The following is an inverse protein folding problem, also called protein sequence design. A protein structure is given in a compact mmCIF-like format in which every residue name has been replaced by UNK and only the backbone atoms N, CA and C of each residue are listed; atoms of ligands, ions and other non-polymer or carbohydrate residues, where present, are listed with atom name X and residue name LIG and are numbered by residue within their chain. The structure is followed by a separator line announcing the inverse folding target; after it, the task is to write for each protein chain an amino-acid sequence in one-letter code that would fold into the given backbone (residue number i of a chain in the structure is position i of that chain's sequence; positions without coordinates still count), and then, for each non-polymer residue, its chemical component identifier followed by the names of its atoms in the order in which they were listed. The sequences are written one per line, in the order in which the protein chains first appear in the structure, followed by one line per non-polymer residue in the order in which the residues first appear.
data_IF_421603739427
#
_entry.id   IF_421603739427
#
_cell.length_a   1.000
_cell.length_b   1.000
_cell.length_c   1.000
_cell.angle_alpha   90.00
_cell.angle_beta   90.00
_cell.angle_gamma   90.00
#
_symmetry.space_group_name_H-M   'P 1'
#
loop_
_entity.id
_entity.type
_entity.pdbx_description
1 polymer ?
#
# COMPACT_ATOMS: atom_id res chain seq x y z
N UNK A 1 -11.84 -29.70 -2.39
CA UNK A 1 -10.92 -29.73 -3.75
C UNK A 1 -12.22 -29.16 -4.92
N UNK A 2 -12.07 -27.72 -4.99
CA UNK A 2 -13.17 -26.89 -6.02
C UNK A 2 -12.70 -27.37 -7.55
N UNK A 3 -12.59 -28.31 -8.12
CA UNK A 3 -12.50 -28.72 -9.21
C UNK A 3 -12.57 -27.68 -10.69
N UNK A 4 -11.76 -26.85 -10.60
CA UNK A 4 -11.60 -25.63 -11.87
C UNK A 4 -11.61 -26.09 -13.47
N UNK A 5 -13.11 -26.01 -13.71
CA UNK A 5 -13.10 -26.53 -15.04
C UNK A 5 -13.58 -25.10 -15.40
N UNK A 6 -12.85 -25.49 -16.79
CA UNK A 6 -12.67 -24.77 -18.09
C UNK A 6 -13.66 -24.16 -18.57
N UNK A 7 -13.89 -22.72 -18.90
CA UNK A 7 -15.25 -21.60 -19.05
C UNK A 7 -15.72 -22.58 -20.14
N UNK A 8 -16.99 -22.54 -20.25
CA UNK A 8 -17.84 -23.19 -21.62
C UNK A 8 -17.77 -22.20 -22.73
N UNK A 9 -17.79 -20.82 -22.52
CA UNK A 9 -17.92 -19.58 -23.36
C UNK A 9 -16.45 -19.69 -24.24
N UNK A 10 -15.57 -20.23 -23.61
CA UNK A 10 -14.00 -20.16 -24.37
C UNK A 10 -14.08 -20.23 -26.16
N UNK A 11 -14.74 -21.17 -26.55
CA UNK A 11 -14.58 -20.96 -27.88
C UNK A 11 -15.55 -20.09 -28.84
N UNK A 12 -16.20 -19.63 -27.92
CA UNK A 12 -17.31 -18.10 -28.19
C UNK A 12 -16.82 -17.11 -28.26
N UNK A 13 -15.14 -16.72 -27.64
CA UNK A 13 -14.45 -15.34 -27.36
C UNK A 13 -13.84 -15.03 -29.29
N UNK A 14 -13.35 -14.15 -29.44
CA UNK A 14 -12.22 -13.63 -30.43
C UNK A 14 -11.55 -14.07 -30.41
N UNK A 15 -10.61 -14.89 -31.41
CA UNK A 15 -9.40 -15.48 -31.70
C UNK A 15 -8.16 -15.37 -31.09
N UNK A 16 -8.23 -13.63 -30.79
CA UNK A 16 -7.18 -12.62 -30.52
C UNK A 16 -6.83 -12.99 -28.84
N UNK A 17 -8.04 -13.62 -28.12
CA UNK A 17 -8.06 -13.88 -26.67
C UNK A 17 -8.42 -15.02 -26.48
N UNK A 18 -8.56 -15.89 -27.18
CA UNK A 18 -8.97 -17.39 -27.63
C UNK A 18 -7.39 -18.16 -26.75
N UNK A 19 -6.30 -17.91 -27.86
CA UNK A 19 -4.73 -17.85 -27.06
C UNK A 19 -4.39 -17.73 -25.49
N UNK A 20 -4.46 -16.13 -25.48
CA UNK A 20 -4.30 -16.01 -23.70
C UNK A 20 -4.91 -16.54 -23.38
N UNK A 21 -6.27 -17.06 -22.96
CA UNK A 21 -7.45 -17.19 -22.28
C UNK A 21 -7.10 -18.95 -22.15
N UNK A 22 -7.00 -19.39 -23.28
CA UNK A 22 -6.07 -20.80 -23.15
C UNK A 22 -5.12 -21.33 -22.59
N UNK A 23 -4.28 -20.42 -22.79
CA UNK A 23 -2.73 -20.47 -22.06
C UNK A 23 -3.06 -20.66 -20.33
N UNK A 24 -3.71 -19.60 -20.01
CA UNK A 24 -3.87 -20.03 -18.71
C UNK A 24 -4.85 -20.79 -17.99
N UNK A 25 -5.35 -21.99 -18.89
CA UNK A 25 -6.43 -22.89 -18.61
C UNK A 25 -5.96 -24.16 -18.82
N UNK A 26 -5.32 -23.96 -19.87
CA UNK A 26 -4.15 -25.66 -20.12
C UNK A 26 -2.91 -25.97 -20.25
N UNK A 27 -2.17 -24.81 -19.72
CA UNK A 27 -0.76 -24.98 -19.16
C UNK A 27 -0.90 -25.99 -17.70
N UNK A 28 -0.75 -27.46 -18.21
CA UNK A 28 -0.42 -28.14 -17.34
C UNK A 28 0.99 -27.78 -16.34
N UNK A 29 0.65 -27.28 -15.58
CA UNK A 29 1.70 -26.58 -15.02
C UNK A 29 2.89 -25.81 -15.72
N UNK A 30 2.78 -24.73 -16.06
CA UNK A 30 3.83 -24.21 -15.89
C UNK A 30 4.46 -23.93 -14.61
N UNK A 31 5.33 -25.04 -14.01
CA UNK A 31 6.66 -24.71 -13.10
C UNK A 31 7.39 -23.43 -13.38
N UNK A 32 6.74 -22.17 -13.21
CA UNK A 32 7.28 -21.57 -12.77
C UNK A 32 7.84 -21.16 -11.78
N UNK A 33 9.71 -22.19 -11.39
CA UNK A 33 10.01 -22.13 -10.77
C UNK A 33 10.44 -20.78 -10.43
N UNK A 34 9.73 -19.88 -9.43
CA UNK A 34 10.58 -19.00 -9.08
C UNK A 34 11.35 -19.70 -8.00
N UNK A 35 12.58 -19.28 -8.17
CA UNK A 35 13.88 -19.77 -7.16
C UNK A 35 13.78 -18.90 -5.94
N UNK A 36 13.54 -18.95 -4.68
CA UNK A 36 13.38 -18.13 -3.55
C UNK A 36 14.17 -18.95 -2.70
N UNK A 37 15.39 -18.35 -2.71
CA UNK A 37 16.80 -18.99 -1.71
C UNK A 37 17.23 -20.06 -2.61
N UNK A 38 17.35 -20.22 -3.91
CA UNK A 38 17.99 -21.84 -4.06
C UNK A 38 16.97 -22.39 -3.95
N UNK A 39 15.60 -22.93 -3.52
CA UNK A 39 15.16 -23.82 -3.63
C UNK A 39 13.58 -23.41 -5.14
N UNK A 40 13.17 -24.67 -5.63
CA UNK A 40 12.52 -24.14 -6.75
C UNK A 40 10.85 -24.65 -5.63
N UNK A 41 10.39 -23.27 -5.91
CA UNK A 41 8.77 -23.16 -5.13
C UNK A 41 8.19 -23.53 -6.30
N UNK A 42 7.13 -24.08 -6.55
CA UNK A 42 6.55 -24.93 -7.47
C UNK A 42 4.91 -24.17 -6.87
N UNK A 43 4.59 -23.13 -7.76
CA UNK A 43 3.93 -22.37 -7.71
C UNK A 43 2.70 -22.81 -8.65
N UNK A 44 1.36 -23.52 -7.70
CA UNK A 44 -0.02 -23.66 -8.94
C UNK A 44 -0.80 -22.82 -8.39
N UNK A 45 -1.05 -22.22 -9.52
CA UNK A 45 -2.27 -21.30 -9.40
C UNK A 45 -3.41 -21.84 -9.24
N UNK A 46 -3.94 -21.11 -8.43
CA UNK A 46 -5.28 -21.09 -7.70
C UNK A 46 -6.36 -20.90 -8.53
N UNK A 47 -7.41 -21.60 -8.59
CA UNK A 47 -8.71 -20.93 -8.94
C UNK A 47 -9.14 -19.80 -8.88
N UNK A 48 -9.21 -19.02 -7.95
CA UNK A 48 -9.11 -17.44 -7.84
C UNK A 48 -8.50 -16.92 -8.84
N UNK A 49 -7.31 -17.13 -9.26
CA UNK A 49 -5.95 -16.60 -10.37
C UNK A 49 -6.44 -16.80 -11.10
N UNK A 50 -6.53 -17.94 -11.78
CA UNK A 50 -7.03 -18.36 -13.11
C UNK A 50 -8.42 -17.31 -13.64
N UNK A 51 -9.46 -17.10 -12.30
CA UNK A 51 -10.82 -16.55 -12.68
C UNK A 51 -10.50 -15.39 -12.75
N UNK A 52 -9.76 -14.37 -12.14
CA UNK A 52 -9.15 -13.46 -11.65
C UNK A 52 -8.67 -12.78 -13.30
N UNK A 53 -7.88 -13.52 -13.98
CA UNK A 53 -6.98 -13.47 -15.01
C UNK A 53 -7.63 -13.50 -16.07
N UNK A 54 -8.68 -14.60 -16.24
CA UNK A 54 -10.22 -14.25 -17.62
C UNK A 54 -10.78 -13.17 -17.10
N UNK A 55 -11.15 -12.89 -15.95
CA UNK A 55 -12.00 -11.35 -15.80
C UNK A 55 -11.30 -10.13 -16.48
N UNK A 56 -10.05 -10.68 -16.18
CA UNK A 56 -9.10 -9.11 -16.48
C UNK A 56 -8.95 -9.01 -18.36
N UNK A 57 -9.25 -10.41 -18.85
CA UNK A 57 -8.93 -10.72 -20.23
C UNK A 57 -10.15 -10.37 -20.86
N UNK A 58 -11.37 -10.56 -20.25
CA UNK A 58 -12.38 -10.20 -20.84
C UNK A 58 -13.16 -8.67 -20.74
N UNK A 59 -12.35 -8.30 -19.92
CA UNK A 59 -12.51 -6.46 -20.05
C UNK A 59 -11.65 -5.69 -21.28
N UNK A 60 -11.12 -6.65 -22.19
CA UNK A 60 -10.83 -6.02 -23.12
C UNK A 60 -11.38 -6.70 -24.56
N UNK A 61 -12.23 -6.97 -24.13
CA UNK A 61 -13.75 -6.96 -25.04
C UNK A 61 -14.43 -5.54 -25.20
N UNK A 62 -15.35 -5.37 -26.72
CA UNK A 62 -15.93 -4.38 -26.73
C UNK A 62 -17.08 -4.41 -26.16
N UNK A 63 -18.07 -3.50 -25.58
CA UNK A 63 -19.25 -4.39 -25.18
C UNK A 63 -20.36 -4.90 -25.81
N UNK A 64 -20.05 -4.84 -27.34
CA UNK A 64 -21.22 -5.69 -28.00
C UNK A 64 -20.42 -7.30 -28.25
N UNK A 65 -19.04 -7.69 -28.52
CA UNK A 65 -18.42 -8.52 -28.22
C UNK A 65 -18.41 -9.26 -26.65
N UNK A 66 -18.55 -8.41 -25.72
CA UNK A 66 -19.30 -8.77 -24.63
C UNK A 66 -20.25 -9.42 -24.64
N UNK A 67 -21.50 -9.70 -24.86
CA UNK A 67 -22.79 -9.08 -25.26
C UNK A 67 -23.14 -10.35 -25.89
N UNK A 68 -22.63 -10.44 -27.15
CA UNK A 68 -22.61 -11.65 -28.15
C UNK A 68 -22.27 -13.15 -27.70
N UNK A 69 -21.52 -12.96 -26.38
CA UNK A 69 -20.64 -14.51 -25.67
C UNK A 69 -21.53 -14.48 -24.17
N UNK A 70 -22.43 -13.15 -23.85
CA UNK A 70 -23.14 -13.38 -22.63
C UNK A 70 -24.29 -12.63 -23.22
N UNK A 71 -25.16 -13.34 -23.39
CA UNK A 71 -26.49 -12.91 -23.78
C UNK A 71 -27.74 -12.35 -22.76
N UNK A 72 -27.69 -11.16 -22.37
CA UNK A 72 -28.34 -10.42 -21.29
C UNK A 72 -29.13 -10.51 -20.14
N UNK A 73 -29.33 -11.75 -19.75
CA UNK A 73 -28.93 -12.78 -18.29
C UNK A 73 -27.70 -13.21 -17.72
N UNK A 74 -26.69 -12.84 -18.58
CA UNK A 74 -25.08 -12.68 -18.06
C UNK A 74 -24.80 -11.68 -16.89
N UNK A 75 -23.44 -12.11 -16.42
CA UNK A 75 -23.49 -11.03 -15.21
C UNK A 75 -22.72 -9.80 -15.99
N UNK A 76 -22.94 -8.12 -15.46
CA UNK A 76 -22.77 -7.41 -16.11
C UNK A 76 -21.50 -7.37 -16.86
N UNK A 77 -21.02 -6.37 -18.03
CA UNK A 77 -19.72 -6.14 -18.12
C UNK A 77 -18.78 -5.52 -17.29
N UNK A 78 -17.79 -5.89 -17.25
CA UNK A 78 -16.69 -5.70 -15.64
C UNK A 78 -16.35 -4.00 -17.02
N UNK A 79 -17.24 -2.78 -15.86
CA UNK A 79 -17.11 -1.46 -16.22
C UNK A 79 -15.38 -1.59 -16.27
N UNK A 80 -15.40 -1.06 -17.64
CA UNK A 80 -14.03 -0.63 -18.45
C UNK A 80 -13.94 1.33 -18.20
N UNK A 81 -13.16 1.12 -17.05
CA UNK A 81 -12.81 2.53 -16.20
C UNK A 81 -11.68 2.96 -17.75
N UNK A 82 -11.17 2.55 -19.04
CA UNK A 82 -10.28 2.69 -19.84
C UNK A 82 -11.47 3.40 -20.85
N UNK A 83 -11.77 4.62 -20.73
CA UNK A 83 -12.25 5.65 -22.01
C UNK A 83 -10.87 4.92 -23.08
N UNK A 84 -11.41 4.39 -24.12
CA UNK A 84 -10.67 4.49 -25.21
C UNK A 84 -10.13 6.13 -25.53
N UNK A 85 -9.46 6.80 -25.72
CA UNK A 85 -9.34 7.84 -26.33
C UNK A 85 -9.55 8.05 -27.78
N UNK A 86 -10.95 8.04 -28.31
CA UNK A 86 -10.33 7.96 -29.57
C UNK A 86 -9.52 9.18 -30.32
N UNK A 87 -8.63 8.78 -31.13
CA UNK A 87 -7.55 9.74 -31.48
C UNK A 87 -8.60 11.17 -32.12
N UNK A 88 -8.43 11.94 -31.15
CA UNK A 88 -8.90 13.64 -31.98
C UNK A 88 -7.68 14.05 -32.38
N UNK A 89 -8.30 14.16 -33.65
CA UNK A 89 -7.05 15.28 -34.93
C UNK A 89 -6.83 16.50 -34.10
N UNK A 90 -5.14 16.89 -34.18
CA UNK A 90 -4.89 18.13 -33.17
C UNK A 90 -5.78 19.09 -33.82
N UNK A 91 -5.88 20.18 -32.89
CA UNK A 91 -6.87 21.41 -33.57
C UNK A 91 -5.60 22.40 -34.09
N UNK A 92 -5.96 22.63 -34.68
CA UNK A 92 -5.61 23.89 -35.56
C UNK A 92 -4.37 24.88 -34.56
N UNK A 93 -3.57 25.61 -35.13
CA UNK A 93 -2.54 26.71 -34.05
C UNK A 93 -4.11 27.61 -33.63
N UNK A 94 -4.20 28.29 -32.72
CA UNK A 94 -4.87 29.92 -32.04
C UNK A 94 -3.19 30.66 -32.39
N UNK A 95 -3.76 31.51 -32.86
CA UNK A 95 -3.05 33.01 -32.91
C UNK A 95 -3.10 33.24 -31.37
N UNK A 96 -1.83 33.98 -30.56
CA UNK A 96 -1.75 34.48 -29.27
C UNK A 96 -1.80 36.01 -29.81
N UNK A 97 -3.16 36.60 -29.09
CA UNK A 97 -2.99 37.76 -28.34
C UNK A 97 -3.58 37.53 -27.71
N UNK A 98 -3.54 38.10 -26.19
CA UNK A 98 -3.72 38.14 -24.70
C UNK A 98 -3.87 39.08 -24.10
N UNK A 99 -4.57 40.66 -23.98
CA UNK A 99 -4.05 41.29 -23.15
C UNK A 99 -4.03 41.48 -21.78
N UNK A 100 -2.59 42.16 -21.34
CA UNK A 100 -2.23 42.39 -19.66
C UNK A 100 -3.96 42.60 -18.92
N UNK A 101 -3.71 42.03 -17.78
CA UNK A 101 -5.20 42.04 -16.92
C UNK A 101 -4.41 42.68 -15.90
N UNK A 102 -4.77 44.28 -15.50
CA UNK A 102 -4.46 44.56 -14.28
C UNK A 102 -4.67 43.62 -13.19
N UNK A 103 -3.62 43.94 -11.50
CA UNK A 103 -3.05 43.13 -11.00
C UNK A 103 -4.48 43.52 -9.72
N UNK A 104 -5.36 41.70 -9.45
CA UNK A 104 -6.31 42.01 -7.98
C UNK A 104 -5.54 42.61 -6.84
N UNK A 105 -6.06 43.28 -6.11
CA UNK A 105 -5.49 43.78 -4.92
C UNK A 105 -5.28 42.58 -3.76
N UNK A 106 -4.28 42.28 -3.15
CA UNK A 106 -4.59 41.33 -2.08
C UNK A 106 -5.38 41.69 -0.81
N UNK A 107 -6.27 40.18 -0.60
CA UNK A 107 -6.86 40.88 0.85
C UNK A 107 -6.30 41.03 2.14
N UNK A 108 -6.74 41.64 2.88
CA UNK A 108 -5.94 41.90 3.97
C UNK A 108 -6.11 40.95 5.13
N UNK A 109 -4.88 40.64 6.24
CA UNK A 109 -4.80 39.64 6.83
C UNK A 109 -5.63 39.99 8.12
N UNK A 110 -6.49 38.81 7.93
CA UNK A 110 -7.56 38.24 8.91
C UNK A 110 -6.71 38.72 10.77
N UNK A 111 -7.28 38.92 11.58
CA UNK A 111 -6.71 39.55 12.69
C UNK A 111 -7.73 38.49 13.37
N UNK A 112 -6.77 37.19 13.74
CA UNK A 112 -6.86 36.10 14.88
C UNK A 112 -7.41 36.83 16.40
N UNK A 113 -8.20 36.99 16.80
CA UNK A 113 -9.15 36.66 18.04
C UNK A 113 -8.33 36.29 19.12
N UNK A 114 -6.82 36.35 19.74
CA UNK A 114 -6.21 35.65 20.52
C UNK A 114 -7.39 35.78 21.57
N UNK A 115 -8.42 34.46 21.95
CA UNK A 115 -9.37 33.95 22.81
C UNK A 115 -8.27 33.38 23.82
N UNK A 116 -8.39 34.19 24.70
CA UNK A 116 -7.50 33.83 26.36
C UNK A 116 -8.16 32.52 26.93
N UNK A 117 -7.69 31.13 26.63
CA UNK A 117 -7.95 29.89 27.24
C UNK A 117 -7.56 29.93 28.35
N UNK A 118 -8.94 30.04 29.47
CA UNK A 118 -8.62 29.34 31.31
C UNK A 118 -7.76 28.32 30.99
N UNK A 119 -6.44 28.82 31.94
CA UNK A 119 -5.59 27.85 32.28
C UNK A 119 -6.04 27.28 33.38
N UNK A 120 -6.45 25.76 33.63
CA UNK A 120 -6.71 24.97 34.20
C UNK A 120 -5.85 24.77 35.81
N UNK A 121 -6.22 24.70 36.66
CA UNK A 121 -4.90 24.72 37.36
C UNK A 121 -3.96 23.38 37.27
N UNK A 122 -2.54 23.27 37.50
CA UNK A 122 -1.71 22.19 37.43
C UNK A 122 -2.63 21.25 37.95
N UNK A 123 -3.03 19.84 37.58
CA UNK A 123 -3.35 18.76 38.27
C UNK A 123 -1.65 18.56 38.75
N UNK A 124 -2.17 17.81 40.15
CA UNK A 124 -1.11 17.18 40.50
C UNK A 124 -0.55 16.07 39.84
N UNK A 125 0.44 15.79 40.06
CA UNK A 125 1.42 14.60 38.57
C UNK A 125 1.11 13.43 39.86
N UNK A 126 0.32 12.51 39.22
CA UNK A 126 0.25 11.24 39.94
C UNK A 126 1.41 11.01 39.73
N UNK A 127 2.29 10.58 41.00
CA UNK A 127 3.40 9.88 41.21
C UNK A 127 3.07 8.81 40.62
N UNK A 128 3.42 7.94 39.15
CA UNK A 128 3.58 7.02 38.79
C UNK A 128 4.45 6.07 39.31
N UNK A 129 3.94 5.23 40.42
CA UNK A 129 4.54 4.07 40.87
C UNK A 129 5.16 3.50 39.99
N UNK A 130 6.22 3.79 39.67
CA UNK A 130 7.68 3.45 39.11
C UNK A 130 7.34 1.50 38.81
N UNK A 131 6.40 0.98 38.25
CA UNK A 131 6.11 -0.21 38.17
C UNK A 131 7.66 -1.09 37.98
N UNK A 132 8.36 -2.16 38.36
CA UNK A 132 9.55 -2.33 38.04
C UNK A 132 9.27 -2.52 36.67
N UNK A 133 10.17 -2.23 35.74
CA UNK A 133 10.06 -2.60 34.43
C UNK A 133 9.62 -3.72 33.70
N UNK A 134 8.45 -3.90 33.33
CA UNK A 134 8.22 -5.08 32.81
C UNK A 134 9.29 -5.71 31.93
N UNK A 135 9.47 -7.01 32.13
CA UNK A 135 10.46 -8.39 31.55
C UNK A 135 10.14 -7.53 29.86
N UNK A 136 11.21 -7.22 28.98
CA UNK A 136 11.58 -6.97 27.77
C UNK A 136 10.58 -8.05 26.79
N UNK A 137 9.40 -7.86 26.78
CA UNK A 137 9.04 -8.69 25.53
C UNK A 137 8.59 -8.62 24.42
N UNK A 138 8.90 -9.19 22.95
CA UNK A 138 8.15 -8.54 21.69
C UNK A 138 6.76 -7.93 22.00
N UNK A 139 6.35 -7.23 20.60
CA UNK A 139 5.10 -6.70 20.61
C UNK A 139 3.84 -7.95 20.32
N UNK A 140 2.84 -8.01 21.26
CA UNK A 140 1.95 -9.37 20.72
C UNK A 140 1.48 -9.48 19.44
N UNK A 141 1.66 -8.12 18.46
CA UNK A 141 1.27 -8.25 17.37
C UNK A 141 2.32 -9.06 16.34
N UNK A 142 3.69 -9.30 16.92
CA UNK A 142 4.89 -10.13 16.54
C UNK A 142 4.16 -11.82 16.07
N UNK A 143 3.03 -12.00 17.20
CA UNK A 143 2.66 -13.39 16.70
C UNK A 143 1.71 -13.73 15.44
N UNK A 144 1.29 -12.86 15.10
CA UNK A 144 0.36 -12.77 13.78
C UNK A 144 1.30 -12.44 12.34
N UNK A 145 2.33 -12.06 12.29
CA UNK A 145 2.84 -11.83 11.44
C UNK A 145 3.33 -13.46 10.33
N UNK A 146 4.18 -13.13 9.50
CA UNK A 146 4.28 -14.66 8.87
C UNK A 146 5.40 -15.31 9.10
N UNK A 147 5.58 -16.56 9.36
CA UNK A 147 7.05 -17.29 10.04
C UNK A 147 8.21 -16.51 10.00
N UNK A 148 8.87 -16.14 8.61
CA UNK A 148 9.98 -15.65 8.59
C UNK A 148 10.07 -14.15 9.35
N UNK A 149 9.16 -13.99 9.13
CA UNK A 149 9.70 -12.54 9.86
C UNK A 149 9.39 -12.49 11.41
N UNK A 150 8.35 -13.51 11.97
CA UNK A 150 8.55 -13.89 13.55
C UNK A 150 9.85 -14.42 13.50
N UNK A 151 10.49 -14.97 12.67
CA UNK A 151 12.24 -15.89 13.14
C UNK A 151 13.05 -14.64 13.12
N UNK A 152 12.65 -13.50 12.64
CA UNK A 152 13.73 -12.64 12.58
C UNK A 152 13.33 -11.75 13.28
N UNK A 153 12.47 -10.82 14.07
CA UNK A 153 12.12 -10.18 15.22
C UNK A 153 12.32 -11.34 16.43
N UNK A 154 12.50 -12.48 16.37
CA UNK A 154 13.10 -13.39 17.18
C UNK A 154 14.08 -13.33 17.73
N UNK A 155 15.35 -13.48 16.88
CA UNK A 155 16.73 -13.11 16.86
C UNK A 155 16.92 -11.94 17.41
N UNK A 156 16.46 -10.99 17.42
CA UNK A 156 16.52 -9.50 17.86
C UNK A 156 16.12 -9.76 19.41
N UNK A 157 14.83 -10.74 19.56
CA UNK A 157 14.81 -10.76 20.92
C UNK A 157 15.28 -11.42 21.88
N UNK A 158 15.95 -12.70 21.34
CA UNK A 158 16.94 -13.59 21.62
C UNK A 158 18.37 -13.44 21.76
N UNK A 159 19.00 -12.00 20.87
CA UNK A 159 20.12 -11.29 20.93
C UNK A 159 20.04 -10.30 22.01
N UNK A 160 19.73 -10.68 23.23
CA UNK A 160 19.80 -9.44 24.25
C UNK A 160 21.06 -9.39 24.74
N UNK A 161 21.71 -8.20 24.21
CA UNK A 161 23.18 -7.94 24.74
C UNK A 161 23.23 -7.47 25.87
N UNK A 162 23.60 -7.92 27.20
CA UNK A 162 23.81 -6.99 28.13
C UNK A 162 24.18 -5.22 27.72
N UNK A 163 23.53 -4.47 28.03
CA UNK A 163 23.74 -3.15 27.42
C UNK A 163 22.69 -2.17 26.68
N UNK A 164 22.38 -3.47 25.92
CA UNK A 164 20.73 -2.66 24.52
C UNK A 164 19.51 -2.79 25.97
N UNK A 165 19.13 -1.28 25.75
CA UNK A 165 18.13 -1.18 26.12
C UNK A 165 16.26 -1.87 25.35
N UNK A 166 16.07 -2.13 26.19
CA UNK A 166 14.23 -2.46 25.39
C UNK A 166 14.07 -1.53 24.60
N UNK A 167 14.06 -0.25 24.55
CA UNK A 167 13.11 0.31 23.85
C UNK A 167 14.25 0.62 22.40
N UNK A 168 15.90 0.05 22.21
CA UNK A 168 16.12 -0.19 20.73
C UNK A 168 15.49 -1.15 20.25
N UNK A 169 15.69 -2.48 21.44
CA UNK A 169 15.05 -3.77 20.47
C UNK A 169 13.50 -2.93 20.37
N UNK A 170 13.01 -2.71 20.72
CA UNK A 170 11.23 -2.03 20.21
C UNK A 170 11.38 -1.05 18.82
N UNK A 171 12.88 -0.63 19.12
CA UNK A 171 12.49 0.42 17.58
C UNK A 171 13.08 -0.36 16.35
N UNK A 172 14.44 -1.59 16.38
CA UNK A 172 14.48 -2.54 15.39
C UNK A 172 13.12 -3.28 15.36
N UNK A 173 12.21 -3.43 16.20
CA UNK A 173 11.03 -4.29 15.77
C UNK A 173 10.02 -3.54 14.83
N UNK A 174 10.08 -2.06 15.36
CA UNK A 174 9.53 -1.51 14.46
C UNK A 174 9.79 -1.01 13.24
N UNK A 175 11.18 -0.82 13.05
CA UNK A 175 11.59 -0.45 11.78
C UNK A 175 11.59 -1.65 10.61
N UNK A 176 11.11 -2.92 10.69
CA UNK A 176 10.64 -4.37 10.61
C UNK A 176 9.26 -4.32 9.91
N UNK A 177 8.39 -3.59 10.87
CA UNK A 177 6.91 -3.77 10.93
C UNK A 177 6.89 -2.42 10.06
N UNK A 178 7.11 -1.54 10.00
CA UNK A 178 7.27 -0.87 9.00
C UNK A 178 8.04 -1.05 7.53
N UNK A 179 8.89 -1.81 7.42
CA UNK A 179 9.34 -2.12 6.32
C UNK A 179 8.16 -3.30 5.49
N UNK A 180 7.29 -3.70 6.61
CA UNK A 180 6.57 -4.95 5.45
C UNK A 180 5.57 -4.57 4.47
N UNK A 181 5.41 -5.40 3.59
CA UNK A 181 4.47 -4.87 2.71
C UNK A 181 2.91 -4.11 3.16
N UNK A 182 2.64 -3.61 2.42
CA UNK A 182 1.58 -2.73 2.86
C UNK A 182 0.06 -3.64 3.39
N UNK A 183 -0.23 -4.74 2.27
CA UNK A 183 -0.88 -6.19 2.43
C UNK A 183 -0.53 -6.22 3.83
N UNK A 184 0.58 -6.65 4.67
CA UNK A 184 0.96 -7.39 5.69
C UNK A 184 0.28 -6.19 6.71
N UNK A 185 1.06 -5.29 6.37
CA UNK A 185 0.97 -3.96 7.45
C UNK A 185 -0.86 -3.69 7.94
N UNK A 186 -1.76 -3.89 6.83
CA UNK A 186 -3.04 -3.28 6.87
C UNK A 186 -3.79 -4.75 7.55
N UNK A 187 -3.36 -6.26 7.36
CA UNK A 187 -3.80 -7.06 8.23
C UNK A 187 -3.31 -6.46 10.04
N UNK A 188 -2.14 -5.63 10.30
CA UNK A 188 -1.97 -5.69 11.39
C UNK A 188 -2.92 -4.57 12.69
N UNK A 189 -3.02 -3.78 11.73
CA UNK A 189 -3.88 -2.59 12.37
C UNK A 189 -5.23 -2.71 12.60
N UNK A 190 -6.03 -3.97 11.59
CA UNK A 190 -7.55 -3.70 11.40
C UNK A 190 -8.11 -4.74 13.39
N UNK A 191 -6.74 -4.96 13.81
CA UNK A 191 -7.74 -6.12 15.00
C UNK A 191 -7.85 -4.74 16.21
N UNK A 192 -7.51 -3.50 16.10
CA UNK A 192 -8.29 -2.84 17.75
C UNK A 192 -10.19 -2.73 17.67
N UNK A 193 -10.73 -2.97 16.58
CA UNK A 193 -12.14 -2.64 16.31
C UNK A 193 -13.38 -3.77 16.56
N UNK A 194 -12.77 -4.89 16.55
CA UNK A 194 -14.15 -5.46 17.00
C UNK A 194 -14.43 -6.37 18.18
N UNK A 195 -13.46 -6.37 19.08
CA UNK A 195 -14.04 -6.69 20.64
C UNK A 195 -14.94 -5.73 21.38
N UNK A 196 -15.40 -4.59 20.63
CA UNK A 196 -16.45 -4.23 21.88
C UNK A 196 -17.83 -4.47 21.26
N UNK A 197 -18.31 -5.31 22.01
CA UNK A 197 -19.41 -5.49 22.76
C UNK A 197 -20.54 -5.75 21.90
N UNK A 198 -20.58 -7.39 21.90
CA UNK A 198 -21.62 -7.77 21.33
C UNK A 198 -22.62 -7.94 23.33
N UNK A 199 -23.06 -7.00 23.66
CA UNK A 199 -24.54 -7.57 24.39
C UNK A 199 -25.44 -6.64 24.05
N UNK A 200 -26.33 -7.37 23.56
CA UNK A 200 -27.89 -7.61 23.30
C UNK A 200 -28.15 -6.18 23.53
N UNK A 201 -29.07 -6.21 21.80
CA UNK A 201 -30.63 -5.47 21.75
C UNK A 201 -30.48 -5.68 20.14
N UNK A 202 -31.78 -7.15 20.45
CA UNK A 202 -33.29 -7.21 19.62
C UNK A 202 -33.75 -5.85 19.08
N UNK A 203 -33.61 -5.04 17.72
CA UNK A 203 -34.55 -4.19 17.49
C UNK A 203 -34.43 -4.03 16.10
N UNK A 204 -35.34 -4.41 15.16
CA UNK A 204 -35.40 -4.72 13.98
C UNK A 204 -35.30 -2.85 13.58
N UNK A 205 -34.13 -2.49 12.65
CA UNK A 205 -33.78 -1.24 12.33
C UNK A 205 -33.48 -1.17 10.49
N UNK A 206 -34.10 -0.68 10.00
CA UNK A 206 -34.45 -0.53 8.59
C UNK A 206 -33.33 -0.13 8.04
N UNK A 207 -32.99 -1.45 7.15
CA UNK A 207 -31.62 -0.85 6.17
C UNK A 207 -31.54 0.19 5.65
N UNK A 208 -31.03 0.93 5.96
CA UNK A 208 -30.46 2.12 4.98
C UNK A 208 -29.58 1.84 3.99
N UNK A 209 -28.91 1.31 3.46
CA UNK A 209 -28.33 0.87 2.32
C UNK A 209 -27.47 2.31 2.17
N UNK A 210 -26.29 2.24 2.84
CA UNK A 210 -24.69 3.38 2.30
C UNK A 210 -24.53 2.44 1.40
N UNK A 211 -24.52 2.84 0.15
CA UNK A 211 -23.40 2.67 -1.23
C UNK A 211 -21.89 3.64 -1.02
N UNK A 212 -21.46 2.76 -0.78
CA UNK A 212 -19.87 3.01 -0.44
C UNK A 212 -19.63 3.12 -1.83
N UNK A 213 -19.62 4.58 -2.69
CA UNK A 213 -18.54 4.63 -3.77
C UNK A 213 -17.00 4.45 -3.89
N UNK A 214 -16.80 3.31 -3.72
CA UNK A 214 -15.50 2.95 -3.62
C UNK A 214 -14.47 3.31 -5.07
N UNK A 215 -13.78 4.90 -4.80
CA UNK A 215 -13.21 5.29 -6.11
C UNK A 215 -12.10 4.76 -6.21
N UNK A 216 -12.19 4.11 -7.46
CA UNK A 216 -11.46 2.97 -8.48
C UNK A 216 -9.78 3.66 -8.26
N UNK A 217 -9.18 2.99 -7.35
CA UNK A 217 -7.76 3.69 -7.60
C UNK A 217 -6.96 3.49 -8.95
N UNK A 218 -6.45 4.65 -9.47
CA UNK A 218 -5.85 4.78 -10.63
C UNK A 218 -5.05 3.27 -10.83
N UNK A 219 -5.19 2.41 -11.95
CA UNK A 219 -4.41 1.30 -12.50
C UNK A 219 -2.90 2.08 -12.98
N UNK A 220 -2.05 1.99 -12.57
CA UNK A 220 -0.42 2.15 -12.84
C UNK A 220 -0.24 1.20 -13.43
N UNK A 221 -0.22 1.60 -15.62
CA UNK A 221 -0.07 0.84 -15.96
C UNK A 221 1.25 0.57 -16.22
N UNK A 222 2.44 1.66 -16.25
CA UNK A 222 3.61 1.96 -15.86
C UNK A 222 4.68 1.54 -14.94
N UNK A 223 5.25 0.82 -14.61
CA UNK A 223 6.57 0.93 -13.38
C UNK A 223 6.64 2.42 -12.84
N UNK A 224 6.54 2.28 -11.90
CA UNK A 224 7.05 3.26 -11.24
C UNK A 224 8.35 4.28 -12.17
N UNK A 225 8.36 5.45 -12.88
CA UNK A 225 9.49 5.43 -13.45
C UNK A 225 10.41 6.43 -12.55
N UNK A 226 11.60 5.52 -11.76
CA UNK A 226 12.14 6.27 -10.38
C UNK A 226 12.71 7.25 -11.13
N UNK A 227 12.56 8.57 -10.41
CA UNK A 227 13.56 9.82 -11.06
C UNK A 227 15.00 9.57 -11.11
N UNK A 228 15.76 9.84 -12.29
CA UNK A 228 17.22 9.66 -12.05
C UNK A 228 17.86 10.70 -10.92
N UNK A 229 17.63 10.75 -9.73
CA UNK A 229 18.02 11.26 -8.69
C UNK A 229 18.12 10.62 -7.62
N UNK A 230 18.84 11.05 -6.73
CA UNK A 230 18.89 10.09 -5.52
C UNK A 230 17.82 10.51 -4.61
N UNK A 231 17.59 9.47 -3.82
CA UNK A 231 16.31 8.84 -3.49
C UNK A 231 16.08 9.45 -2.25
N UNK A 232 14.68 10.42 -1.97
CA UNK A 232 14.43 11.48 -0.73
C UNK A 232 14.50 10.68 0.41
N UNK A 233 13.99 9.16 0.71
CA UNK A 233 14.17 8.35 1.57
C UNK A 233 15.41 8.19 2.49
N UNK A 234 16.39 8.23 1.66
CA UNK A 234 18.10 7.81 2.32
C UNK A 234 18.17 8.21 3.30
N UNK A 235 17.67 9.03 4.22
CA UNK A 235 17.79 9.84 5.16
C UNK A 235 17.14 8.87 6.54
N UNK A 236 16.48 7.91 5.97
CA UNK A 236 15.45 6.78 6.61
C UNK A 236 16.01 5.93 7.07
N UNK A 237 17.52 5.39 6.06
CA UNK A 237 18.12 3.86 5.90
C UNK A 237 19.06 4.12 6.94
N UNK A 238 19.67 2.70 7.38
CA UNK A 238 20.79 2.81 7.99
C UNK A 238 21.85 3.22 7.56
N UNK A 239 22.86 3.86 8.41
CA UNK A 239 23.89 4.45 8.40
C UNK A 239 25.02 4.26 7.16
N UNK A 240 25.38 2.94 6.85
CA UNK A 240 26.16 2.16 6.28
C UNK A 240 25.13 1.83 5.19
N UNK A 241 24.03 1.64 4.74
CA UNK A 241 23.01 1.57 3.94
C UNK A 241 22.87 2.98 2.71
N UNK A 242 23.44 3.96 3.79
CA UNK A 242 23.04 5.23 3.03
C UNK A 242 24.70 5.60 2.49
N UNK A 243 25.49 5.05 3.15
CA UNK A 243 26.82 5.15 2.54
C UNK A 243 26.63 4.46 0.97
N UNK A 244 26.22 3.04 0.96
CA UNK A 244 26.58 2.05 0.04
C UNK A 244 26.02 2.86 -1.34
N UNK A 245 24.62 3.67 -1.15
CA UNK A 245 23.96 4.01 -1.91
C UNK A 245 24.21 5.45 -2.40
N UNK A 246 24.97 6.29 -1.91
CA UNK A 246 25.37 7.34 -1.66
C UNK A 246 26.72 6.90 -2.83
N UNK A 247 27.58 6.26 -2.81
CA UNK A 247 28.73 5.58 -3.36
C UNK A 247 27.97 5.27 -5.33
N UNK A 248 26.86 4.54 -5.11
CA UNK A 248 26.23 4.62 -6.15
C UNK A 248 26.01 5.63 -7.49
N UNK A 249 25.28 6.42 -6.59
CA UNK A 249 24.93 7.85 -7.06
C UNK A 249 26.16 8.89 -6.92
N UNK A 250 27.15 8.28 -6.73
CA UNK A 250 28.61 9.87 -6.77
C UNK A 250 29.10 9.79 -8.00
N UNK A 251 29.33 11.09 -8.40
CA UNK A 251 29.33 11.81 -9.83
C UNK A 251 28.69 11.49 -11.00
N UNK A 252 26.98 10.81 -10.53
CA UNK A 252 26.19 11.22 -11.28
C UNK A 252 26.05 12.69 -11.85
N UNK A 253 25.76 13.34 -13.33
CA UNK A 253 25.11 14.56 -13.59
C UNK A 253 23.51 14.02 -14.13
N UNK A 254 22.80 15.57 -13.83
CA UNK A 254 21.17 15.31 -14.46
C UNK A 254 22.20 15.50 -15.91
N UNK A 255 21.09 14.37 -16.26
CA UNK A 255 21.06 14.54 -17.95
C UNK A 255 22.07 13.07 -18.51
N UNK A 256 22.55 12.03 -17.77
CA UNK A 256 23.20 11.10 -18.18
C UNK A 256 22.18 10.07 -17.90
N UNK A 257 22.50 8.93 -18.38
CA UNK A 257 21.03 7.53 -18.44
C UNK A 257 21.56 6.84 -16.90
N UNK A 258 20.17 6.93 -16.13
CA UNK A 258 20.95 6.52 -14.78
C UNK A 258 19.98 5.10 -14.84
N UNK A 259 19.84 4.04 -15.53
CA UNK A 259 19.40 3.14 -15.51
C UNK A 259 20.15 1.98 -14.81
N UNK A 260 21.33 1.89 -14.88
CA UNK A 260 22.34 1.13 -14.82
C UNK A 260 22.27 1.52 -12.93
N UNK A 261 22.42 2.74 -12.71
CA UNK A 261 22.55 3.23 -11.00
C UNK A 261 20.91 2.55 -10.19
N UNK A 262 19.95 3.25 -11.15
CA UNK A 262 18.42 2.66 -10.93
C UNK A 262 18.88 0.97 -10.29
N UNK A 263 19.46 0.58 -11.22
CA UNK A 263 19.01 -1.26 -11.17
C UNK A 263 20.15 -1.32 -9.66
N UNK A 264 21.15 -0.79 -9.66
CA UNK A 264 22.20 -1.39 -8.35
C UNK A 264 21.60 -0.69 -7.30
N UNK A 265 21.17 0.34 -7.12
CA UNK A 265 19.97 0.86 -5.96
C UNK A 265 19.06 -0.50 -5.66
N UNK A 266 18.22 -0.16 -6.51
CA UNK A 266 17.03 -1.41 -6.49
C UNK A 266 17.81 -2.76 -5.81
N UNK A 267 19.26 -3.42 -6.65
CA UNK A 267 19.42 -5.03 -5.50
C UNK A 267 20.08 -4.58 -4.62
N UNK A 268 20.65 -3.42 -4.51
CA UNK A 268 20.83 -3.33 -2.61
C UNK A 268 19.90 -3.29 -1.80
N UNK A 269 18.96 -2.60 -2.32
CA UNK A 269 17.88 -2.52 -1.74
C UNK A 269 16.73 -4.02 -1.47
N UNK A 270 16.92 -4.79 -2.42
CA UNK A 270 16.27 -6.06 -2.02
C UNK A 270 17.33 -6.68 -1.65
N UNK A 271 18.79 -6.21 -1.18
CA UNK A 271 19.62 -7.47 -0.63
C UNK A 271 19.73 -7.57 0.59
N UNK A 272 18.87 -6.39 1.18
CA UNK A 272 18.02 -5.72 2.76
C UNK A 272 17.35 -5.65 2.95
N UNK A 273 16.31 -6.87 2.26
CA UNK A 273 14.48 -7.24 2.18
C UNK A 273 13.93 -5.90 1.87
N UNK A 274 14.33 -4.66 1.40
CA UNK A 274 13.45 -3.72 1.59
C UNK A 274 12.40 -3.18 0.60
N UNK A 275 11.69 -3.43 0.65
CA UNK A 275 10.61 -3.28 -0.44
C UNK A 275 10.33 -1.99 -1.10
N UNK A 276 10.70 -1.90 -2.45
CA UNK A 276 10.72 -0.91 -2.91
C UNK A 276 9.05 0.27 -3.41
N UNK A 277 8.04 -1.05 -3.14
CA UNK A 277 6.68 -0.13 -2.51
C UNK A 277 6.55 0.19 -1.17
N UNK A 278 7.47 -0.10 -0.08
CA UNK A 278 7.20 0.78 1.22
C UNK A 278 7.96 1.98 0.93
N UNK A 279 8.41 2.65 -0.24
CA UNK A 279 8.70 3.97 -0.71
C UNK A 279 7.77 4.73 -1.21
N UNK A 280 6.94 4.11 -2.16
CA UNK A 280 5.82 4.85 -2.42
C UNK A 280 5.00 5.40 -1.45
N UNK A 281 5.15 5.46 0.09
CA UNK A 281 4.16 5.99 0.55
C UNK A 281 4.44 7.32 0.58
N UNK A 282 3.04 8.23 0.85
CA UNK A 282 3.29 9.29 0.56
C UNK A 282 4.41 9.99 2.05
N UNK A 283 4.56 11.13 2.10
CA UNK A 283 5.31 11.99 2.94
C UNK A 283 4.39 11.71 4.13
N UNK A 284 4.47 10.92 5.30
CA UNK A 284 3.43 10.75 6.47
C UNK A 284 3.51 12.13 7.17
N UNK A 285 2.09 12.93 6.31
CA UNK A 285 1.63 14.00 6.86
C UNK A 285 0.13 13.11 7.31
N UNK A 286 0.07 11.67 7.81
CA UNK A 286 -1.09 11.44 8.71
C UNK A 286 -0.27 10.16 10.05
N UNK A 287 0.87 10.19 10.17
CA UNK A 287 0.90 9.82 11.66
C UNK A 287 0.82 11.21 12.55
N UNK A 288 -0.24 11.39 12.43
CA UNK A 288 -0.10 12.78 13.63
C UNK A 288 0.34 11.87 14.97
N UNK A 289 1.04 12.37 15.32
CA UNK A 289 1.89 12.27 17.00
C UNK A 289 0.54 12.23 18.14
N UNK A 290 -1.02 12.66 18.24
CA UNK A 290 -2.09 12.06 18.83
C UNK A 290 -2.14 10.75 19.09
N UNK A 291 -2.08 10.02 18.40
CA UNK A 291 -2.06 8.69 18.72
C UNK A 291 -1.27 7.49 19.32
N UNK A 292 -0.13 8.41 19.92
CA UNK A 292 0.58 7.51 21.07
C UNK A 292 0.38 8.73 22.03
N UNK A 293 -0.21 9.74 22.41
CA UNK A 293 -0.39 9.74 23.88
C UNK A 293 -1.75 9.37 24.28
N UNK A 294 -1.66 8.82 25.60
CA UNK A 294 -2.82 8.55 26.01
C UNK A 294 -3.95 8.87 26.08
N UNK A 295 -4.70 9.52 25.30
CA UNK A 295 -6.13 10.46 25.25
C UNK A 295 -6.81 10.36 26.34
N UNK A 296 -6.69 11.63 27.51
CA UNK A 296 -6.87 12.24 28.21
C UNK A 296 -8.54 11.72 28.06
N UNK A 297 -9.24 10.73 28.18
CA UNK A 297 -10.99 10.24 28.26
C UNK A 297 -11.58 11.95 28.94
N UNK A 298 -12.22 12.72 27.99
CA UNK A 298 -12.61 13.92 28.66
C UNK A 298 -14.24 13.85 29.12
N UNK A 299 -14.17 13.82 30.01
CA UNK A 299 -14.86 13.61 31.39
C UNK A 299 -16.01 14.47 31.09
N UNK A 300 -16.67 14.34 29.64
CA UNK A 300 -18.27 15.06 29.47
C UNK A 300 -19.25 14.20 30.11
N UNK A 301 -19.19 14.57 31.49
CA UNK A 301 -20.34 14.10 32.07
C UNK A 301 -20.29 15.58 33.04
N UNK A 302 -21.54 16.46 32.31
CA UNK A 302 -21.85 17.85 33.32
C UNK A 302 -22.99 17.71 32.56
#
# INVERSE_FOLDING_TARGET
KEDCRRPTYLPQLPQRLQGEVLEIWTDPEPETTLTYADEPVIFKPSCDWRMSRTRLLLSKLSRDEYYRIFPRRGPSPPRTTARVAERRDPPAERPSAEPSRPATPQPAPRRYSTRTRPQLPPQPRRASAWTRPAACRPPASVARLPPAVQARIQTIWRRQRPGISCGEMHRKTKQIMINLPLRLRSALGRSRQTTSTMKSATKATSIRRLTFTTTPMPKQTAPPQLDCKLPHFLTRLEPALQEKLRRVWAGYREGEDCTERVQQQLSILKANDISVESFRMPFPSLYDDDDLTPRKRSSRRA
#
